data_IF_880599259015
#
_entry.id   IF_880599259015
#
_cell.length_a   1.000
_cell.length_b   1.000
_cell.length_c   1.000
_cell.angle_alpha   90.00
_cell.angle_beta   90.00
_cell.angle_gamma   90.00
#
_symmetry.space_group_name_H-M   'P 1'
#
loop_
_entity.id
_entity.type
_entity.pdbx_description
1 polymer ?
#
# COMPACT_ATOMS: atom_id res chain seq x y z
N UNK A 1 -37.60 -6.35 44.08
CA UNK A 1 -36.96 -5.62 42.76
C UNK A 1 -34.96 -5.68 42.73
N UNK A 2 -34.65 -6.86 43.63
CA UNK A 2 -32.72 -7.01 43.43
C UNK A 2 -32.80 -7.83 41.93
N UNK A 3 -33.92 -8.57 41.69
CA UNK A 3 -33.28 -9.60 40.59
C UNK A 3 -33.76 -8.82 39.50
N UNK A 4 -34.46 -7.88 39.45
CA UNK A 4 -34.21 -6.91 37.86
C UNK A 4 -33.18 -5.89 37.67
N UNK A 5 -32.62 -5.62 38.60
CA UNK A 5 -31.07 -5.48 39.02
C UNK A 5 -29.83 -6.31 38.09
N UNK A 6 -30.00 -7.30 38.20
CA UNK A 6 -29.52 -8.18 38.12
C UNK A 6 -29.39 -8.67 36.81
N UNK A 7 -30.72 -8.57 36.20
CA UNK A 7 -31.12 -9.31 34.88
C UNK A 7 -30.47 -7.78 34.03
N UNK A 8 -30.76 -6.45 34.26
CA UNK A 8 -29.78 -5.56 33.85
C UNK A 8 -28.51 -5.46 33.51
N UNK A 9 -28.13 -5.73 34.43
CA UNK A 9 -26.14 -5.82 34.33
C UNK A 9 -26.14 -6.93 33.31
N UNK A 10 -26.60 -8.20 33.51
CA UNK A 10 -26.53 -9.52 32.65
C UNK A 10 -26.88 -8.85 30.84
N UNK A 11 -27.76 -8.09 30.56
CA UNK A 11 -27.87 -7.80 29.49
C UNK A 11 -27.04 -6.08 28.95
N UNK A 12 -26.17 -5.65 30.33
CA UNK A 12 -25.34 -4.79 29.90
C UNK A 12 -24.11 -5.64 29.35
N UNK A 13 -23.31 -6.84 29.96
CA UNK A 13 -22.28 -7.73 29.61
C UNK A 13 -22.06 -8.34 28.06
N UNK A 14 -23.38 -8.80 27.96
CA UNK A 14 -23.97 -9.32 26.99
C UNK A 14 -23.86 -8.47 25.51
N UNK A 15 -24.68 -7.45 26.03
CA UNK A 15 -24.24 -5.96 24.63
C UNK A 15 -22.79 -5.47 24.16
N UNK A 16 -21.60 -6.13 25.03
CA UNK A 16 -20.15 -6.17 24.13
C UNK A 16 -20.14 -7.01 23.47
N UNK A 17 -20.62 -6.67 22.21
CA UNK A 17 -20.14 -7.52 20.85
C UNK A 17 -18.83 -6.95 20.86
N UNK A 18 -17.87 -7.89 20.94
CA UNK A 18 -16.54 -7.62 20.11
C UNK A 18 -16.65 -6.76 18.89
N UNK A 19 -15.93 -5.56 19.27
CA UNK A 19 -15.72 -4.14 18.20
C UNK A 19 -14.72 -5.17 17.17
N UNK A 20 -15.13 -5.99 16.21
CA UNK A 20 -14.08 -7.14 15.54
C UNK A 20 -14.44 -6.81 13.94
N UNK A 21 -14.71 -5.36 13.97
CA UNK A 21 -15.22 -5.06 12.30
C UNK A 21 -13.62 -5.02 11.90
N UNK A 22 -13.00 -6.29 11.08
CA UNK A 22 -11.76 -5.58 10.40
C UNK A 22 -12.10 -4.76 9.36
N UNK A 23 -11.01 -3.70 9.34
CA UNK A 23 -10.85 -2.75 8.31
C UNK A 23 -11.17 -3.35 6.99
N UNK A 24 -12.54 -2.51 6.43
CA UNK A 24 -12.37 -3.50 5.17
C UNK A 24 -11.60 -3.30 4.06
N UNK A 25 -10.27 -2.51 4.20
CA UNK A 25 -9.52 -2.82 3.02
C UNK A 25 -8.69 -3.75 3.24
N UNK A 26 -8.76 -4.71 4.47
CA UNK A 26 -8.14 -5.87 4.57
C UNK A 26 -8.61 -7.10 3.59
N UNK A 27 -7.24 -7.67 2.72
CA UNK A 27 -7.46 -8.43 1.56
C UNK A 27 -6.81 -8.11 0.60
N UNK A 28 -6.96 -8.86 -0.38
CA UNK A 28 -6.10 -8.75 -1.22
C UNK A 28 -6.69 -7.62 -2.84
N UNK A 29 -6.26 -7.06 -3.34
CA UNK A 29 -6.53 -6.08 -4.36
C UNK A 29 -5.63 -6.20 -5.55
N UNK A 30 -6.10 -5.45 -6.78
CA UNK A 30 -5.55 -5.15 -7.95
C UNK A 30 -6.05 -3.79 -8.43
N UNK A 31 -5.06 -3.39 -9.32
CA UNK A 31 -5.59 -2.32 -10.02
C UNK A 31 -4.57 -2.32 -11.63
N UNK A 32 -5.32 -1.52 -12.61
CA UNK A 32 -4.58 -1.15 -13.88
C UNK A 32 -4.34 0.48 -13.73
N UNK A 33 -3.13 1.21 -13.85
CA UNK A 33 -2.57 2.16 -14.04
C UNK A 33 -3.05 2.45 -15.29
N UNK A 34 -3.03 4.13 -15.67
CA UNK A 34 -3.10 4.46 -17.00
C UNK A 34 -2.22 4.20 -17.60
N UNK A 35 -0.94 4.30 -16.97
CA UNK A 35 0.50 4.06 -17.91
C UNK A 35 0.37 2.29 -18.59
N UNK A 36 -0.23 1.70 -18.28
CA UNK A 36 -0.09 -0.31 -18.52
C UNK A 36 -0.03 -0.79 -17.12
N UNK A 37 0.72 -0.31 -16.16
CA UNK A 37 1.36 -0.89 -15.07
C UNK A 37 0.18 -1.78 -14.40
N UNK A 38 0.37 -2.94 -14.16
CA UNK A 38 -0.74 -4.08 -13.35
C UNK A 38 0.01 -3.79 -11.78
N UNK A 39 -0.64 -3.43 -10.78
CA UNK A 39 -0.29 -3.71 -9.44
C UNK A 39 -1.51 -4.41 -8.60
N UNK A 40 -0.76 -5.42 -7.86
CA UNK A 40 -1.26 -6.41 -6.84
C UNK A 40 -0.85 -5.78 -5.29
N UNK A 41 -2.08 -5.64 -4.37
CA UNK A 41 -1.93 -5.56 -3.07
C UNK A 41 -2.45 -6.58 -2.56
N UNK A 42 -1.93 -7.22 -1.28
CA UNK A 42 -1.85 -7.79 -0.24
C UNK A 42 -1.96 -6.90 1.27
N UNK A 43 -3.18 -6.43 1.82
CA UNK A 43 -3.22 -5.44 3.08
C UNK A 43 -3.54 -6.66 4.06
N UNK A 44 -2.95 -6.28 5.38
CA UNK A 44 -3.14 -7.43 6.27
C UNK A 44 -2.95 -6.26 7.88
N UNK A 45 -3.33 -6.60 8.96
CA UNK A 45 -3.00 -5.97 10.20
C UNK A 45 -1.75 -5.62 10.42
N UNK A 46 -1.00 -6.07 9.99
CA UNK A 46 0.62 -6.04 10.24
C UNK A 46 1.60 -5.37 9.03
N UNK A 47 0.81 -5.74 7.91
CA UNK A 47 1.62 -5.40 6.55
C UNK A 47 0.72 -5.06 5.43
N UNK A 48 1.62 -4.75 4.43
CA UNK A 48 1.11 -4.33 3.28
C UNK A 48 1.83 -5.00 2.19
N UNK A 49 2.01 -5.86 1.64
CA UNK A 49 2.83 -6.22 -0.10
C UNK A 49 2.17 -5.57 -0.87
N UNK A 50 3.19 -5.21 -1.61
CA UNK A 50 2.88 -4.88 -2.82
C UNK A 50 3.61 -5.35 -4.19
N UNK A 51 3.14 -5.51 -5.37
CA UNK A 51 3.70 -6.07 -6.54
C UNK A 51 3.28 -5.15 -7.39
N UNK A 52 4.44 -4.63 -8.38
CA UNK A 52 4.33 -4.10 -9.74
C UNK A 52 4.92 -4.78 -10.80
N UNK A 53 3.94 -4.56 -12.38
CA UNK A 53 4.33 -4.84 -13.19
C UNK A 53 5.97 -4.38 -13.82
N UNK A 54 5.92 -3.39 -13.39
CA UNK A 54 7.02 -2.46 -13.51
C UNK A 54 8.45 -2.77 -12.90
N UNK A 55 8.25 -3.64 -11.93
CA UNK A 55 9.25 -3.79 -11.22
C UNK A 55 8.82 -5.64 -10.71
N UNK A 56 8.84 -6.26 -11.27
CA UNK A 56 8.73 -7.45 -11.62
C UNK A 56 8.95 -8.47 -10.61
N UNK A 57 9.99 -8.12 -10.57
CA UNK A 57 11.38 -8.95 -9.67
C UNK A 57 11.45 -8.70 -8.18
N UNK A 58 10.69 -7.81 -7.59
CA UNK A 58 10.19 -6.69 -6.26
C UNK A 58 8.94 -7.00 -5.85
N UNK A 59 8.98 -7.83 -4.45
CA UNK A 59 8.10 -7.24 -3.30
C UNK A 59 8.15 -6.30 -2.72
N UNK A 60 7.44 -5.27 -2.57
CA UNK A 60 7.56 -4.17 -1.34
C UNK A 60 6.89 -4.30 -0.48
N UNK A 61 7.58 -4.32 0.49
CA UNK A 61 6.62 -4.68 2.06
C UNK A 61 6.57 -2.59 2.85
N UNK A 62 5.15 -2.97 3.02
CA UNK A 62 4.89 -1.40 4.47
C UNK A 62 4.84 -2.16 5.68
N UNK A 63 5.07 -1.88 6.51
CA UNK A 63 4.31 -1.65 7.99
C UNK A 63 2.92 -1.32 7.83
N UNK A 64 1.71 -2.07 8.50
CA UNK A 64 0.67 -1.45 8.52
C UNK A 64 0.41 -1.57 9.98
N UNK A 65 -0.69 -0.73 10.20
CA UNK A 65 -1.77 -0.66 11.40
C UNK A 65 -3.23 -0.10 11.41
N UNK A 66 -3.89 -0.86 11.70
CA UNK A 66 -5.42 -0.38 11.57
C UNK A 66 -5.64 0.63 12.99
N UNK A 67 -6.31 1.36 12.67
CA UNK A 67 -6.62 2.05 13.76
C UNK A 67 -8.05 2.98 13.61
N UNK A 68 -9.29 2.26 14.32
CA UNK A 68 -10.39 2.29 13.92
C UNK A 68 -10.86 2.42 12.46
N UNK A 69 -10.93 3.48 11.84
CA UNK A 69 -11.06 3.09 10.04
C UNK A 69 -10.86 3.31 8.96
N UNK A 70 -8.93 3.74 9.65
CA UNK A 70 -7.65 4.10 9.10
C UNK A 70 -6.53 2.98 9.28
N UNK A 71 -6.09 2.90 7.66
CA UNK A 71 -4.75 2.62 7.66
C UNK A 71 -3.67 3.15 7.63
N UNK A 72 -2.67 3.03 8.92
CA UNK A 72 -1.17 3.90 9.27
C UNK A 72 -0.23 2.60 8.44
N UNK A 73 0.14 3.11 7.38
CA UNK A 73 1.32 2.46 6.39
C UNK A 73 2.65 3.25 6.80
N UNK A 74 3.86 2.49 7.46
CA UNK A 74 4.80 2.81 7.38
C UNK A 74 5.84 2.00 6.66
N UNK A 75 7.27 2.30 6.65
CA UNK A 75 8.11 1.90 5.90
C UNK A 75 8.89 1.08 7.18
N UNK A 76 8.99 -0.17 7.06
CA UNK A 76 10.07 -1.05 7.63
C UNK A 76 11.48 -0.10 7.70
N UNK A 77 12.28 -0.69 9.23
CA UNK A 77 13.59 0.08 8.91
C UNK A 77 14.53 -0.43 8.55
N UNK A 78 14.23 -1.72 7.66
CA UNK A 78 15.28 -2.34 6.45
C UNK A 78 14.59 -2.23 5.04
N UNK A 79 13.40 -1.36 5.18
CA UNK A 79 12.89 -1.22 3.55
C UNK A 79 13.26 -0.78 2.55
N UNK A 80 12.85 -0.91 1.63
CA UNK A 80 12.97 0.18 0.31
C UNK A 80 12.92 1.51 0.62
N UNK A 81 13.57 2.35 0.88
CA UNK A 81 13.11 3.72 0.77
C UNK A 81 12.65 4.80 0.12
N UNK A 82 11.40 4.07 -0.40
CA UNK A 82 10.48 4.70 -1.57
C UNK A 82 9.34 5.50 -0.25
N UNK A 83 8.77 5.12 0.33
CA UNK A 83 8.30 6.37 1.26
C UNK A 83 9.02 7.01 1.70
N UNK A 84 9.15 8.54 1.58
CA UNK A 84 10.12 9.20 2.64
C UNK A 84 8.90 9.65 4.18
N UNK A 85 7.85 9.11 4.07
CA UNK A 85 6.92 9.09 5.85
C UNK A 85 6.04 8.09 5.60
N UNK A 86 5.48 8.12 6.93
CA UNK A 86 4.58 7.34 7.25
C UNK A 86 3.17 8.08 6.81
N UNK A 87 2.20 6.85 5.86
CA UNK A 87 1.07 7.44 5.71
C UNK A 87 -0.32 7.05 5.79
N UNK A 88 -0.96 7.51 6.39
CA UNK A 88 -2.63 7.43 6.47
C UNK A 88 -3.06 6.96 5.49
N UNK A 89 -3.85 5.75 4.77
CA UNK A 89 -4.90 5.96 4.34
C UNK A 89 -6.36 5.90 4.74
N UNK A 90 -7.17 6.55 3.76
CA UNK A 90 -8.42 6.55 4.48
C UNK A 90 -9.47 6.09 3.63
N UNK A 91 -10.08 5.27 3.80
CA UNK A 91 -11.25 4.98 3.14
C UNK A 91 -12.26 5.92 2.94
N UNK A 92 -12.50 5.79 1.53
CA UNK A 92 -13.57 7.34 0.70
C UNK A 92 -15.09 6.73 0.25
N UNK A 93 -14.28 5.14 -0.06
CA UNK A 93 -15.97 4.38 -0.62
C UNK A 93 -15.51 2.79 -0.72
N UNK A 94 -16.46 1.98 -0.23
CA UNK A 94 -16.27 0.41 -0.08
C UNK A 94 -17.63 -0.37 -0.75
N UNK A 95 -17.55 -0.76 -1.44
CA UNK A 95 -18.42 -2.64 -2.11
C UNK A 95 -17.74 -3.61 -1.44
N UNK A 96 -17.98 -4.81 -1.79
CA UNK A 96 -17.41 -6.41 -1.61
C UNK A 96 -16.52 -6.29 -3.16
N UNK A 97 -16.92 -5.75 -3.91
CA UNK A 97 -15.57 -5.52 -5.32
C UNK A 97 -15.00 -4.41 -5.32
N UNK A 98 -14.76 -3.66 -4.50
CA UNK A 98 -13.96 -2.15 -4.75
C UNK A 98 -13.98 -1.67 -3.61
N UNK A 99 -12.50 -1.17 -3.12
CA UNK A 99 -12.17 0.00 -2.40
C UNK A 99 -11.62 1.16 -2.67
N UNK A 100 -11.68 2.12 -2.76
CA UNK A 100 -11.03 3.54 -2.66
C UNK A 100 -10.35 4.28 -1.37
N UNK A 101 -8.93 4.08 -1.47
CA UNK A 101 -8.02 4.50 -0.25
C UNK A 101 -7.73 5.73 -0.96
N UNK A 102 -7.28 6.33 -0.06
CA UNK A 102 -6.93 7.90 -0.12
C UNK A 102 -5.99 8.48 0.69
N UNK A 103 -4.31 8.31 0.10
CA UNK A 103 -3.31 9.21 0.86
C UNK A 103 -3.96 10.50 1.77
N UNK A 104 -3.00 10.67 3.23
CA UNK A 104 -3.65 11.87 3.91
C UNK A 104 -2.04 12.65 3.26
N UNK A 105 -1.46 11.86 3.06
CA UNK A 105 -0.29 12.76 2.98
C UNK A 105 -0.12 13.64 1.38
N UNK A 106 -0.23 12.93 0.12
CA UNK A 106 -0.05 13.14 -0.97
C UNK A 106 -1.89 13.28 -1.94
N UNK A 107 -2.92 13.40 -0.65
CA UNK A 107 -4.57 13.31 -1.23
C UNK A 107 -4.47 12.31 -2.54
N UNK A 108 -3.69 11.48 -3.25
CA UNK A 108 -3.88 10.45 -4.47
C UNK A 108 -4.73 9.14 -3.42
N UNK A 109 -5.46 9.22 -4.83
CA UNK A 109 -6.57 8.04 -4.54
C UNK A 109 -6.17 6.69 -5.13
N UNK A 110 -6.54 5.52 -4.35
CA UNK A 110 -6.55 4.03 -5.08
C UNK A 110 -7.20 3.70 -5.58
N UNK A 111 -7.73 3.48 -6.40
CA UNK A 111 -8.78 2.61 -6.72
C UNK A 111 -8.62 0.92 -6.88
N UNK A 112 -8.75 0.47 -6.08
CA UNK A 112 -8.25 -1.01 -5.73
C UNK A 112 -9.84 -2.19 -5.95
N UNK A 113 -9.25 -2.93 -7.03
CA UNK A 113 -10.43 -4.12 -7.58
C UNK A 113 -10.21 -5.40 -6.37
N UNK A 114 -11.39 -5.72 -6.33
CA UNK A 114 -11.08 -7.32 -5.54
C UNK A 114 -10.62 -8.14 -6.09
N UNK A 115 -9.25 -8.70 -5.87
CA UNK A 115 -8.64 -10.02 -6.24
C UNK A 115 -9.69 -11.29 -6.36
N UNK A 116 -9.47 -12.16 -7.07
CA UNK A 116 -10.38 -13.65 -6.94
C UNK A 116 -9.24 -14.78 -6.29
N UNK A 117 -8.11 -14.27 -6.35
CA UNK A 117 -6.84 -14.97 -5.23
C UNK A 117 -6.28 -14.51 -4.37
N UNK A 118 -5.50 -15.14 -2.93
CA UNK A 118 -5.31 -14.30 -2.29
C UNK A 118 -3.54 -14.86 -2.10
N UNK A 119 -2.91 -14.14 -1.49
CA UNK A 119 -1.27 -14.40 -1.01
C UNK A 119 -0.78 -15.21 0.10
N UNK A 120 -0.38 -16.52 -0.11
CA UNK A 120 0.34 -16.97 0.81
C UNK A 120 0.89 -16.12 2.33
N UNK A 121 0.60 -16.36 3.59
CA UNK A 121 1.32 -15.79 4.67
C UNK A 121 2.69 -15.64 4.35
N UNK A 122 3.69 -14.84 4.29
CA UNK A 122 5.55 -15.17 4.28
C UNK A 122 5.51 -15.77 5.31
N UNK A 123 6.08 -16.84 4.88
CA UNK A 123 6.95 -17.70 5.55
C UNK A 123 8.59 -17.38 5.51
N UNK A 124 8.41 -16.98 7.18
CA UNK A 124 10.23 -16.84 7.46
C UNK A 124 10.99 -17.90 8.04
N UNK A 125 10.60 -19.02 7.49
CA UNK A 125 11.36 -20.53 8.27
C UNK A 125 11.99 -20.62 6.38
N UNK A 126 11.38 -20.17 5.19
CA UNK A 126 11.33 -20.65 4.02
C UNK A 126 11.65 -19.14 3.42
N UNK A 127 11.61 -18.40 3.57
CA UNK A 127 11.35 -17.21 2.93
C UNK A 127 11.92 -16.65 1.17
N UNK A 128 12.64 -17.62 0.80
CA UNK A 128 13.41 -17.40 -0.29
C UNK A 128 12.20 -18.32 -1.36
N UNK A 129 11.96 -19.41 -1.09
CA UNK A 129 10.84 -20.02 -1.73
C UNK A 129 9.59 -19.16 -1.96
N UNK A 130 9.12 -19.12 -0.69
CA UNK A 130 8.01 -17.90 -0.47
C UNK A 130 8.36 -16.87 -1.43
N UNK A 131 9.45 -16.06 -1.69
CA UNK A 131 9.21 -15.48 -2.63
C UNK A 131 9.69 -15.58 -3.43
N UNK A 132 9.89 -16.85 -4.26
CA UNK A 132 10.10 -17.39 -5.60
C UNK A 132 8.85 -17.40 -6.29
N UNK A 133 7.93 -18.31 -4.99
CA UNK A 133 6.72 -18.61 -5.55
C UNK A 133 5.78 -17.28 -5.76
N UNK A 134 5.54 -16.50 -4.80
CA UNK A 134 4.89 -15.16 -5.09
C UNK A 134 5.37 -14.29 -6.04
N UNK A 135 6.31 -14.37 -6.61
CA UNK A 135 6.85 -13.55 -7.74
C UNK A 135 6.49 -13.89 -9.26
N UNK A 136 6.68 -15.47 -8.79
CA UNK A 136 6.32 -16.36 -9.81
C UNK A 136 4.86 -16.50 -10.48
N UNK A 137 3.95 -16.48 -9.30
CA UNK A 137 2.71 -16.73 -9.79
C UNK A 137 1.51 -15.05 -10.00
N UNK A 138 2.38 -14.06 -9.69
CA UNK A 138 2.42 -12.43 -9.62
C UNK A 138 2.90 -12.53 -11.16
N UNK A 139 3.96 -13.02 -11.81
CA UNK A 139 4.18 -12.80 -12.85
C UNK A 139 3.05 -13.15 -14.34
N UNK A 140 2.61 -14.81 -13.81
CA UNK A 140 1.62 -14.98 -14.57
C UNK A 140 0.36 -14.26 -15.04
N UNK A 141 -0.05 -14.00 -13.61
CA UNK A 141 -1.55 -13.17 -13.24
C UNK A 141 -1.22 -11.31 -14.08
N UNK A 142 0.14 -11.10 -13.91
CA UNK A 142 0.19 -9.59 -14.77
C UNK A 142 0.23 -9.96 -16.37
N UNK A 143 0.67 -11.21 -17.14
CA UNK A 143 0.71 -11.36 -17.73
C UNK A 143 -1.02 -11.72 -18.88
N UNK A 144 -1.62 -12.47 -17.61
CA UNK A 144 -3.28 -12.86 -18.19
C UNK A 144 -4.03 -11.06 -18.16
N UNK A 145 -3.65 -10.37 -17.11
CA UNK A 145 -4.41 -9.04 -17.08
C UNK A 145 -4.11 -8.29 -18.12
N UNK A 146 -2.98 -8.39 -18.74
CA UNK A 146 -2.65 -7.57 -19.63
C UNK A 146 -3.06 -6.13 -19.80
N UNK A 147 -2.87 -5.27 -18.72
CA UNK A 147 -3.29 -3.64 -18.71
C UNK A 147 -2.88 -2.67 -19.99
N UNK A 148 -3.44 -1.86 -20.79
CA UNK A 148 -3.90 -1.32 -21.54
C UNK A 148 -2.46 -0.17 -21.15
N UNK A 149 -1.93 0.71 -21.77
CA UNK A 149 -1.22 1.64 -21.79
C UNK A 149 -2.58 2.78 -22.41
N UNK A 150 -2.81 3.53 -21.74
CA UNK A 150 -4.12 4.41 -21.70
C UNK A 150 -3.67 6.29 -21.80
N UNK A 151 -2.35 6.43 -21.95
CA UNK A 151 -1.62 7.51 -21.99
C UNK A 151 -1.36 7.97 -23.79
N UNK A 152 -1.86 9.46 -23.46
CA UNK A 152 -1.26 10.03 -24.74
C UNK A 152 -0.05 9.58 -25.11
N UNK A 153 0.61 10.50 -26.62
CA UNK A 153 1.80 10.05 -27.03
C UNK A 153 2.45 11.19 -26.18
N UNK A 154 2.01 12.35 -26.20
CA UNK A 154 2.78 13.52 -24.93
C UNK A 154 3.06 12.72 -23.82
N UNK A 155 2.35 12.05 -23.10
CA UNK A 155 2.18 11.63 -21.51
C UNK A 155 3.11 10.81 -21.68
N UNK A 156 3.82 9.69 -22.80
CA UNK A 156 4.83 8.67 -22.67
C UNK A 156 6.01 9.30 -23.52
N UNK A 157 5.93 10.80 -23.42
CA UNK A 157 7.35 11.79 -23.71
C UNK A 157 8.09 11.85 -22.50
N UNK A 158 8.98 10.87 -21.54
CA UNK A 158 9.75 11.49 -20.72
C UNK A 158 10.36 12.48 -21.07
N UNK A 159 10.54 13.32 -20.28
CA UNK A 159 11.08 14.68 -20.14
C UNK A 159 12.91 13.93 -19.74
N UNK A 160 13.67 14.38 -21.28
CA UNK A 160 15.17 14.02 -20.78
C UNK A 160 15.55 15.50 -20.25
N UNK A 161 15.61 15.22 -18.66
CA UNK A 161 16.62 16.12 -18.36
C UNK A 161 18.28 16.09 -18.77
N UNK A 162 18.66 17.15 -19.72
CA UNK A 162 19.72 17.14 -20.39
C UNK A 162 20.81 17.60 -19.09
N UNK A 163 21.57 16.84 -18.34
CA UNK A 163 22.40 17.00 -17.32
C UNK A 163 23.46 17.84 -18.12
N UNK A 164 23.70 18.13 -19.16
CA UNK A 164 24.73 18.66 -20.05
C UNK A 164 24.98 20.18 -19.94
N UNK A 165 23.14 20.21 -20.02
CA UNK A 165 23.27 21.96 -19.76
C UNK A 165 22.39 22.50 -18.31
N UNK A 166 23.57 21.69 -17.22
CA UNK A 166 22.94 22.31 -16.31
C UNK A 166 24.65 22.83 -16.10
N UNK A 167 24.21 24.51 -15.94
CA UNK A 167 25.89 24.92 -15.84
C UNK A 167 26.51 24.99 -14.12
N UNK A 168 27.01 24.22 -13.80
CA UNK A 168 27.98 23.75 -12.17
C UNK A 168 27.93 25.85 -11.84
N UNK A 169 26.91 26.01 -11.06
CA UNK A 169 27.00 27.62 -10.53
C UNK A 169 28.22 27.06 -9.70
N UNK A 170 29.69 27.82 -9.95
CA UNK A 170 30.51 27.43 -8.83
C UNK A 170 29.90 28.20 -7.66
N UNK A 171 29.71 27.54 -6.42
CA UNK A 171 29.36 27.95 -4.70
C UNK A 171 30.51 28.96 -4.75
N UNK A 172 30.99 30.10 -4.58
CA UNK A 172 32.38 30.64 -4.00
C UNK A 172 31.92 30.67 -2.74
N UNK A 173 33.35 29.38 -1.93
CA UNK A 173 33.44 29.36 -0.39
C UNK A 173 34.31 31.01 -0.09
N UNK A 174 33.33 31.81 0.36
CA UNK A 174 34.44 32.95 0.89
C UNK A 174 34.61 32.66 2.12
N UNK A 175 35.78 32.35 2.58
CA UNK A 175 36.84 32.10 3.28
C UNK A 175 36.63 33.49 4.45
N UNK A 176 35.73 33.00 5.94
CA UNK A 176 36.14 34.51 7.19
C UNK A 176 36.93 33.61 7.55
N UNK A 177 38.25 35.12 7.52
CA UNK A 177 39.00 35.39 8.35
C UNK A 177 38.64 35.79 9.61
N UNK A 178 38.72 34.98 10.38
CA UNK A 178 38.64 35.33 12.09
C UNK A 178 39.97 36.60 12.51
N UNK A 179 39.96 37.20 12.91
CA UNK A 179 40.46 38.12 14.14
C UNK A 179 40.04 37.47 15.58
#
# INVERSE_FOLDING_TARGET
MKYLQYLLILFVVLSCKPNSEKHVALGTWNRCNKDGSYIEYKITEQYMLILTSHRPNEIIIFGNKVLDDKLISYQLKNGTKILQDNDTLVTLKKSSEKVILMSTWGYDKYELNKAEFDYDKIDSLNLESWKKKTLSEFKKRAEIKSCPDLRTQDEKIIPTLDLDNLEEEEIEIIEIEKE
#
